data_IF_216703141920
#
_entry.id   IF_216703141920
#
_cell.length_a   1.000
_cell.length_b   1.000
_cell.length_c   1.000
_cell.angle_alpha   90.00
_cell.angle_beta   90.00
_cell.angle_gamma   90.00
#
_symmetry.space_group_name_H-M   'P 1'
#
loop_
_entity.id
_entity.type
_entity.pdbx_description
1 polymer ?
#
# COMPACT_ATOMS: atom_id res chain seq x y z
N UNK A 1 21.38 16.51 -19.15
CA UNK A 1 22.34 17.60 -19.33
C UNK A 1 22.75 17.86 -17.68
N UNK A 2 22.42 17.47 -16.52
CA UNK A 2 23.20 17.85 -15.64
C UNK A 2 23.82 16.85 -15.01
N UNK A 3 23.96 15.76 -15.55
CA UNK A 3 24.57 14.78 -14.64
C UNK A 3 26.42 15.37 -15.40
N UNK A 4 26.95 15.67 -16.56
CA UNK A 4 28.00 16.12 -17.45
C UNK A 4 28.90 17.65 -16.44
N UNK A 5 27.76 18.10 -15.74
CA UNK A 5 28.90 19.36 -15.03
C UNK A 5 28.90 18.95 -14.05
N UNK A 6 28.49 17.76 -13.29
CA UNK A 6 29.05 17.66 -11.83
C UNK A 6 29.86 16.73 -11.62
N UNK A 7 30.60 16.09 -13.18
CA UNK A 7 31.72 14.95 -12.90
C UNK A 7 33.00 15.91 -13.60
N UNK A 8 32.73 16.85 -13.78
CA UNK A 8 34.22 18.06 -14.73
C UNK A 8 34.47 18.87 -13.29
N UNK A 9 34.15 18.88 -11.96
CA UNK A 9 34.93 19.45 -11.00
C UNK A 9 34.81 18.61 -10.10
N UNK A 10 35.42 17.04 -10.28
CA UNK A 10 35.56 16.40 -9.29
C UNK A 10 37.46 16.00 -9.51
N UNK A 11 37.99 16.33 -10.50
CA UNK A 11 39.17 16.34 -10.10
C UNK A 11 40.33 16.99 -9.16
N UNK A 12 39.87 18.39 -8.39
CA UNK A 12 40.82 18.25 -7.29
C UNK A 12 40.44 18.52 -6.28
N UNK A 13 39.29 17.75 -5.32
CA UNK A 13 38.65 17.25 -4.49
C UNK A 13 39.59 16.34 -3.64
N UNK A 14 40.02 16.37 -2.06
CA UNK A 14 40.60 14.71 -2.13
C UNK A 14 39.78 14.20 -1.88
N UNK A 15 40.29 12.37 -1.69
CA UNK A 15 39.02 11.55 -1.93
C UNK A 15 38.90 11.54 -0.67
N UNK A 16 38.79 11.66 0.56
CA UNK A 16 37.93 11.61 1.69
C UNK A 16 36.53 12.42 1.73
N UNK A 17 36.93 13.38 0.87
CA UNK A 17 35.44 14.57 1.11
C UNK A 17 34.73 13.54 0.15
N UNK A 18 35.11 13.38 -1.09
CA UNK A 18 34.20 12.54 -1.95
C UNK A 18 33.37 11.45 -1.06
N UNK A 19 33.95 10.95 -0.67
CA UNK A 19 33.49 9.55 0.30
C UNK A 19 32.80 9.66 1.08
N UNK A 20 32.95 10.82 1.83
CA UNK A 20 31.94 11.45 2.89
C UNK A 20 30.60 11.49 2.42
N UNK A 21 30.41 12.12 1.11
CA UNK A 21 29.11 12.97 0.28
C UNK A 21 28.77 11.78 -0.10
N UNK A 22 29.48 10.69 -0.83
CA UNK A 22 28.21 9.52 -0.81
C UNK A 22 27.71 8.60 -0.22
N UNK A 23 28.52 8.94 0.79
CA UNK A 23 28.04 7.76 2.02
C UNK A 23 26.56 8.77 2.72
N UNK A 24 26.98 9.91 2.96
CA UNK A 24 26.11 10.89 2.95
C UNK A 24 24.24 10.66 2.37
N UNK A 25 24.86 11.23 1.58
CA UNK A 25 23.53 10.80 0.18
C UNK A 25 23.28 9.04 0.19
N UNK A 26 23.96 8.49 0.07
CA UNK A 26 23.11 6.76 0.66
C UNK A 26 22.56 6.70 2.02
N UNK A 27 22.99 7.47 3.12
CA UNK A 27 21.94 7.45 4.10
C UNK A 27 21.02 8.54 4.18
N UNK A 28 21.02 9.28 3.19
CA UNK A 28 19.67 10.08 3.50
C UNK A 28 18.75 9.36 2.48
N UNK A 29 18.95 8.90 1.52
CA UNK A 29 18.40 7.86 0.44
C UNK A 29 17.56 7.09 1.26
N UNK A 30 18.60 5.97 2.04
CA UNK A 30 17.69 5.20 2.69
C UNK A 30 16.95 5.38 4.07
N UNK A 31 17.62 6.20 4.85
CA UNK A 31 16.39 6.66 5.31
C UNK A 31 14.82 7.56 5.32
N UNK A 32 15.18 8.17 4.13
CA UNK A 32 13.53 8.34 2.95
C UNK A 32 13.14 7.39 2.75
N UNK A 33 13.99 6.13 2.10
CA UNK A 33 13.25 4.48 1.95
C UNK A 33 12.82 4.10 2.82
N UNK A 34 13.28 4.12 4.03
CA UNK A 34 12.63 3.49 5.09
C UNK A 34 11.55 4.68 5.76
N UNK A 35 11.57 5.76 5.59
CA UNK A 35 10.83 6.61 6.41
C UNK A 35 9.35 6.65 5.16
N UNK A 36 9.19 6.24 3.84
CA UNK A 36 8.24 6.13 2.55
C UNK A 36 8.01 4.61 3.27
N UNK A 37 8.46 3.79 3.33
CA UNK A 37 7.96 2.37 3.20
C UNK A 37 7.49 2.09 4.60
N UNK A 38 7.40 2.90 5.86
CA UNK A 38 7.31 3.10 6.99
C UNK A 38 5.47 3.79 6.86
N UNK A 39 5.32 4.81 6.35
CA UNK A 39 4.30 5.48 5.66
C UNK A 39 3.15 4.49 5.40
N UNK A 40 3.64 3.74 4.02
CA UNK A 40 3.10 3.08 3.71
C UNK A 40 2.71 1.51 4.57
N UNK A 41 3.23 1.13 5.50
CA UNK A 41 2.68 -0.02 6.46
C UNK A 41 1.72 0.98 7.42
N UNK A 42 1.83 1.89 7.87
CA UNK A 42 1.10 2.77 8.48
C UNK A 42 -0.01 2.74 7.93
N UNK A 43 -0.43 3.13 6.82
CA UNK A 43 -1.30 3.64 6.20
C UNK A 43 -2.32 2.20 5.41
N UNK A 44 -1.69 1.49 5.26
CA UNK A 44 -1.97 -0.18 5.18
C UNK A 44 -2.76 -0.79 6.37
N UNK A 45 -1.91 -0.29 7.07
CA UNK A 45 -2.79 -1.32 8.71
C UNK A 45 -4.39 -0.38 8.99
N UNK A 46 -4.25 1.02 8.77
CA UNK A 46 -5.28 1.97 9.22
C UNK A 46 -6.23 1.67 7.78
N UNK A 47 -6.07 1.00 6.51
CA UNK A 47 -7.00 1.01 5.62
C UNK A 47 -7.59 -0.23 5.69
N UNK A 48 -6.81 -1.22 5.96
CA UNK A 48 -6.96 -3.00 5.77
C UNK A 48 -6.97 -3.56 7.11
N UNK A 49 -6.29 -2.97 8.24
CA UNK A 49 -6.31 -4.04 9.53
C UNK A 49 -6.78 -3.29 10.81
N UNK A 50 -8.02 -2.83 10.26
CA UNK A 50 -9.19 -2.56 11.23
C UNK A 50 -10.34 -2.92 11.32
N UNK A 51 -10.90 -3.83 12.80
CA UNK A 51 -11.97 -4.33 13.10
C UNK A 51 -13.11 -2.94 12.63
N UNK A 52 -13.35 -3.04 11.69
CA UNK A 52 -15.09 -1.97 11.53
C UNK A 52 -16.19 -2.40 11.96
N UNK A 53 -16.03 -3.60 12.06
CA UNK A 53 -17.52 -4.43 11.28
C UNK A 53 -17.31 -5.69 12.54
N UNK A 54 -17.76 -4.87 13.41
CA UNK A 54 -18.59 -6.23 14.25
C UNK A 54 -19.43 -7.93 13.49
N UNK A 55 -19.63 -9.27 14.57
CA UNK A 55 -20.09 -9.62 13.57
C UNK A 55 -21.48 -9.77 14.02
N UNK A 56 -22.19 -9.15 13.64
CA UNK A 56 -23.32 -8.49 13.39
C UNK A 56 -24.08 -9.82 12.26
N UNK A 57 -25.08 -10.41 12.42
CA UNK A 57 -25.57 -11.59 11.96
C UNK A 57 -26.09 -11.24 10.26
N UNK A 58 -25.53 -9.85 9.65
CA UNK A 58 -26.01 -9.73 8.32
C UNK A 58 -25.50 -9.57 6.83
N UNK A 59 -24.88 -10.60 7.05
CA UNK A 59 -23.31 -10.42 6.14
C UNK A 59 -23.69 -11.60 5.23
N UNK A 60 -24.15 -11.49 3.69
CA UNK A 60 -23.54 -12.95 2.43
C UNK A 60 -22.87 -13.54 2.41
N UNK A 61 -23.06 -14.54 2.29
CA UNK A 61 -21.71 -15.61 1.87
C UNK A 61 -21.40 -15.46 0.22
N UNK A 62 -19.95 -15.53 -0.09
CA UNK A 62 -20.00 -15.11 -1.91
C UNK A 62 -18.24 -16.61 -1.65
N UNK A 63 -18.73 -16.93 -2.70
CA UNK A 63 -17.31 -18.00 -3.44
C UNK A 63 -16.61 -17.13 -3.50
N UNK A 64 -15.25 -17.04 -2.62
CA UNK A 64 -13.91 -17.08 -3.23
C UNK A 64 -12.79 -18.39 -3.80
N UNK A 65 -12.02 -17.79 -4.97
CA UNK A 65 -11.35 -18.84 -5.13
C UNK A 65 -10.22 -19.58 -3.96
N UNK A 66 -9.81 -21.03 -3.85
CA UNK A 66 -8.94 -21.59 -2.65
C UNK A 66 -8.07 -20.50 -2.59
N UNK A 67 -6.73 -20.51 -3.47
CA UNK A 67 -5.83 -19.56 -3.34
C UNK A 67 -5.58 -18.22 -3.09
N UNK A 68 -7.20 -17.59 -3.24
CA UNK A 68 -7.09 -16.05 -2.69
C UNK A 68 -7.57 -16.52 -1.52
N UNK A 69 -8.48 -17.41 -1.22
CA UNK A 69 -8.74 -17.69 0.52
C UNK A 69 -7.82 -17.70 1.15
N UNK A 70 -6.92 -18.81 0.86
CA UNK A 70 -5.78 -19.24 2.03
C UNK A 70 -4.70 -18.00 1.98
N UNK A 71 -4.03 -17.59 1.04
CA UNK A 71 -3.60 -16.05 1.38
C UNK A 71 -4.11 -15.14 1.71
N UNK A 72 -5.20 -14.59 1.73
CA UNK A 72 -6.17 -14.14 2.56
C UNK A 72 -6.52 -14.15 4.18
N UNK A 73 -6.32 -15.44 4.27
CA UNK A 73 -6.53 -16.07 5.48
C UNK A 73 -5.30 -15.74 6.42
N UNK A 74 -4.11 -16.32 5.45
CA UNK A 74 -2.93 -16.38 6.20
C UNK A 74 -2.21 -14.94 6.53
N UNK A 75 -2.92 -13.77 5.77
CA UNK A 75 -2.19 -12.03 5.97
C UNK A 75 -3.20 -12.03 7.80
N UNK A 76 -4.44 -12.33 7.85
CA UNK A 76 -4.61 -12.17 8.61
C UNK A 76 -4.64 -12.92 10.09
N UNK A 77 -4.08 -14.02 9.94
CA UNK A 77 -3.43 -14.66 10.95
C UNK A 77 -1.69 -14.45 11.15
N UNK A 78 -1.32 -13.57 10.73
CA UNK A 78 0.39 -12.96 10.65
C UNK A 78 -0.01 -12.00 10.88
N UNK A 79 -1.13 -11.52 11.23
CA UNK A 79 -1.56 -10.00 11.65
C UNK A 79 -2.29 -9.68 12.74
N UNK A 80 -1.46 -10.51 14.41
CA UNK A 80 -1.87 -10.79 15.24
C UNK A 80 -2.21 -10.08 16.13
N UNK A 81 -1.74 -8.36 15.84
CA UNK A 81 -1.45 -7.50 16.66
C UNK A 81 -3.27 -6.78 16.43
N UNK A 82 -3.06 -6.91 15.04
CA UNK A 82 -4.44 -5.99 14.74
C UNK A 82 -5.66 -6.70 15.23
N UNK A 83 -5.86 -7.43 15.39
CA UNK A 83 -7.06 -8.41 16.03
C UNK A 83 -8.28 -8.35 14.60
N UNK A 84 -7.57 -8.42 13.40
CA UNK A 84 -8.87 -8.09 12.34
C UNK A 84 -9.27 -9.56 11.90
N UNK A 85 -11.06 -9.41 11.70
CA UNK A 85 -10.97 -10.84 11.02
C UNK A 85 -11.05 -11.04 9.34
N UNK A 86 -10.82 -12.48 9.11
CA UNK A 86 -10.91 -12.54 7.67
C UNK A 86 -12.78 -11.61 7.27
N UNK A 87 -13.31 -11.56 7.43
CA UNK A 87 -14.23 -11.02 7.44
C UNK A 87 -14.42 -9.74 7.48
N UNK A 88 -13.55 -8.71 9.01
CA UNK A 88 -13.26 -7.29 8.22
C UNK A 88 -12.29 -7.07 7.24
N UNK A 89 -10.84 -8.01 7.29
CA UNK A 89 -10.28 -7.61 6.17
C UNK A 89 -10.76 -7.67 4.88
N UNK A 90 -11.53 -8.66 4.03
CA UNK A 90 -12.56 -8.80 3.10
C UNK A 90 -13.17 -7.31 2.91
N UNK A 91 -14.00 -7.03 3.78
CA UNK A 91 -14.95 -5.86 3.63
C UNK A 91 -14.02 -4.87 3.64
N UNK A 92 -13.25 -4.52 4.43
CA UNK A 92 -11.97 -3.28 4.23
C UNK A 92 -11.34 -3.14 2.44
N UNK A 93 -11.32 -4.22 1.92
CA UNK A 93 -10.88 -4.63 0.76
C UNK A 93 -12.16 -3.97 -0.27
N UNK A 94 -13.27 -4.59 -0.31
CA UNK A 94 -14.37 -4.25 -0.88
C UNK A 94 -14.49 -2.58 -0.65
N UNK A 95 -14.66 -2.29 0.89
CA UNK A 95 -14.92 -0.57 0.71
C UNK A 95 -13.82 0.50 -0.03
N UNK A 96 -12.16 -0.12 0.16
CA UNK A 96 -11.19 0.50 -0.64
C UNK A 96 -11.91 0.85 -2.60
N UNK A 97 -11.85 -0.90 -2.46
CA UNK A 97 -12.00 -0.74 -4.15
C UNK A 97 -13.29 0.01 -4.59
N UNK A 98 -14.31 0.29 -3.65
CA UNK A 98 -15.84 1.01 -4.11
C UNK A 98 -15.68 2.55 -3.68
N UNK A 99 -14.45 3.15 -3.26
CA UNK A 99 -14.28 3.94 -2.79
C UNK A 99 -12.76 4.97 -3.41
N UNK A 100 -12.23 4.00 -4.03
CA UNK A 100 -11.10 4.38 -5.34
C UNK A 100 -11.79 4.34 -6.91
N UNK A 101 -12.88 3.10 -7.43
CA UNK A 101 -13.33 2.77 -8.65
C UNK A 101 -14.30 2.99 -8.42
N UNK A 102 -15.35 3.70 -7.52
CA UNK A 102 -17.11 3.53 -7.19
C UNK A 102 -17.43 4.40 -8.46
N UNK A 103 -16.59 5.82 -8.81
CA UNK A 103 -17.34 6.34 -10.27
C UNK A 103 -17.20 5.72 -11.61
N UNK A 104 -15.34 5.19 -11.73
CA UNK A 104 -15.49 4.17 -12.99
C UNK A 104 -16.54 3.33 -13.14
N UNK A 105 -16.74 2.60 -11.54
CA UNK A 105 -17.81 1.71 -12.00
C UNK A 105 -19.13 2.41 -12.44
N UNK A 106 -19.77 3.15 -11.72
CA UNK A 106 -20.85 3.80 -12.10
C UNK A 106 -21.20 4.09 -13.52
N UNK A 107 -19.93 4.94 -14.00
CA UNK A 107 -20.19 5.58 -15.42
C UNK A 107 -19.90 4.51 -16.18
N UNK A 108 -19.03 3.40 -15.77
CA UNK A 108 -18.96 2.03 -17.15
C UNK A 108 -20.21 1.41 -17.28
N UNK A 109 -21.38 1.35 -16.11
CA UNK A 109 -22.50 0.49 -16.37
C UNK A 109 -23.39 1.89 -16.42
N UNK A 110 -23.58 2.91 -16.61
CA UNK A 110 -24.46 3.57 -16.52
C UNK A 110 -24.68 4.26 -17.96
N UNK A 111 -23.33 3.82 -19.05
CA UNK A 111 -23.41 3.61 -20.29
C UNK A 111 -23.76 2.94 -21.34
N UNK A 112 -24.37 1.75 -20.27
CA UNK A 112 -24.72 0.33 -20.82
C UNK A 112 -25.71 -0.41 -20.32
N UNK A 113 -26.09 -0.24 -19.55
CA UNK A 113 -27.31 -0.91 -18.67
C UNK A 113 -27.86 0.02 -17.90
N UNK A 114 -29.12 -0.20 -17.25
CA UNK A 114 -30.05 0.48 -16.17
C UNK A 114 -28.99 0.78 -14.74
N UNK A 115 -29.40 1.84 -14.13
CA UNK A 115 -28.07 2.45 -12.88
C UNK A 115 -28.21 1.48 -11.97
N UNK A 116 -27.12 1.37 -11.39
CA UNK A 116 -26.63 0.37 -10.38
C UNK A 116 -27.02 0.92 -9.06
N UNK A 117 -26.99 2.21 -8.72
CA UNK A 117 -27.57 2.91 -7.65
C UNK A 117 -28.91 3.10 -7.55
#
# INVERSE_FOLDING_TARGET
MYWNIIFKNSENRSPKVLTRNTNLFYNVTMKIKIKTHKNRKEQFKKLFMVNRFSSGRSGKVVYLRPEYHERLLRIVQLSREEKTTLYSYIDNIMEHHFREFGQDITDYFNERNKPIL
#
